data_IF_284088841904
#
_entry.id   IF_284088841904
#
_cell.length_a   1.000
_cell.length_b   1.000
_cell.length_c   1.000
_cell.angle_alpha   90.00
_cell.angle_beta   90.00
_cell.angle_gamma   90.00
#
_symmetry.space_group_name_H-M   'P 1'
#
loop_
_entity.id
_entity.type
_entity.pdbx_description
1 polymer ?
#
# COMPACT_ATOMS: atom_id res chain seq x y z
N UNK A 1 -7.67 2.47 6.24
CA UNK A 1 -8.42 1.79 5.12
C UNK A 1 -8.52 2.20 3.77
N UNK A 2 -8.48 1.16 2.77
CA UNK A 2 -8.45 1.91 1.26
C UNK A 2 -9.89 1.24 0.89
N UNK A 3 -10.45 2.07 0.13
CA UNK A 3 -11.45 1.68 -0.47
C UNK A 3 -11.47 1.03 -1.84
N UNK A 4 -12.50 0.81 -2.89
CA UNK A 4 -12.87 0.57 -4.10
C UNK A 4 -12.69 1.11 -4.80
N UNK A 5 -13.07 3.03 -4.62
CA UNK A 5 -12.57 3.80 -5.16
C UNK A 5 -11.41 4.34 -4.99
N UNK A 6 -10.41 4.03 -3.66
CA UNK A 6 -9.36 4.71 -4.20
C UNK A 6 -8.51 4.57 -5.05
N UNK A 7 -7.57 5.60 -5.42
CA UNK A 7 -6.27 5.43 -6.50
C UNK A 7 -5.24 5.61 -6.05
N UNK A 8 -5.14 6.18 -4.86
CA UNK A 8 -3.96 6.04 -3.88
C UNK A 8 -3.85 4.72 -2.58
N UNK A 9 -2.96 4.45 -2.30
CA UNK A 9 -2.23 3.79 -1.69
C UNK A 9 -1.88 4.67 -0.09
N UNK A 10 -2.49 5.45 1.01
CA UNK A 10 -1.29 6.46 1.56
C UNK A 10 -1.35 5.42 3.11
N UNK A 11 0.07 5.77 3.70
CA UNK A 11 0.20 5.27 5.06
C UNK A 11 1.25 6.13 5.56
N UNK A 12 2.06 5.45 6.77
CA UNK A 12 2.73 5.93 7.69
C UNK A 12 3.95 4.98 8.00
N UNK A 13 5.11 5.09 8.09
CA UNK A 13 6.17 4.08 8.17
C UNK A 13 7.24 5.21 8.38
N UNK A 14 8.57 4.88 8.77
CA UNK A 14 9.65 4.89 9.22
C UNK A 14 9.94 6.03 7.94
N UNK A 15 10.77 7.28 7.82
CA UNK A 15 11.30 8.44 6.91
C UNK A 15 12.55 7.17 6.70
N UNK A 16 12.27 7.54 4.88
CA UNK A 16 13.14 6.60 3.93
C UNK A 16 12.28 5.27 3.98
N UNK A 17 12.02 4.62 4.25
CA UNK A 17 11.60 3.14 4.61
C UNK A 17 11.09 3.01 2.79
N UNK A 18 11.90 1.66 2.60
CA UNK A 18 10.99 1.36 1.00
C UNK A 18 9.84 0.77 1.03
N UNK A 19 8.53 1.02 0.74
CA UNK A 19 7.14 0.55 1.59
C UNK A 19 7.22 -0.30 -0.47
N UNK A 20 6.56 -1.57 0.09
CA UNK A 20 6.18 -3.02 -1.01
C UNK A 20 4.81 -2.97 -0.67
N UNK A 21 4.08 -3.02 -1.97
CA UNK A 21 2.46 -3.30 -1.63
C UNK A 21 1.87 -4.33 -2.59
N UNK A 22 1.96 -5.49 -2.35
CA UNK A 22 1.69 -6.79 -3.27
C UNK A 22 -0.15 -6.39 -2.86
N UNK A 23 -0.51 -6.42 -4.47
CA UNK A 23 -1.65 -6.58 -4.77
C UNK A 23 -2.64 -7.61 -4.97
N UNK A 24 -4.25 -8.48 -5.17
CA UNK A 24 -4.53 -9.36 -5.01
C UNK A 24 -4.22 -9.95 -6.14
N UNK A 25 -4.01 -9.32 -7.60
CA UNK A 25 -3.85 -10.24 -8.90
C UNK A 25 -2.25 -10.50 -8.81
N UNK A 26 -1.32 -10.15 -8.19
CA UNK A 26 -0.03 -10.32 -7.81
C UNK A 26 0.93 -9.19 -8.31
N UNK A 27 0.34 -7.68 -8.06
CA UNK A 27 1.16 -6.84 -8.91
C UNK A 27 1.42 -6.04 -7.49
N UNK A 28 2.71 -5.77 -7.82
CA UNK A 28 3.84 -4.91 -6.84
C UNK A 28 3.82 -3.92 -6.91
N UNK A 29 3.42 -2.84 -6.42
CA UNK A 29 3.48 -1.48 -6.06
C UNK A 29 4.97 -1.14 -5.06
N UNK A 30 5.45 0.25 -5.17
CA UNK A 30 6.98 0.28 -4.62
C UNK A 30 6.86 1.84 -4.36
N UNK A 31 6.85 2.32 -3.46
CA UNK A 31 7.30 4.06 -2.68
C UNK A 31 7.77 3.91 -1.26
N UNK A 32 8.47 5.32 -1.11
CA UNK A 32 9.01 5.34 -0.23
C UNK A 32 8.60 6.53 0.56
N UNK A 33 8.57 6.27 2.24
CA UNK A 33 8.44 6.91 3.23
C UNK A 33 8.92 8.23 2.81
N UNK A 34 8.46 9.42 2.66
CA UNK A 34 9.09 10.74 3.22
C UNK A 34 9.72 10.99 4.15
N UNK A 35 10.56 12.35 4.17
CA UNK A 35 10.93 12.95 5.82
C UNK A 35 9.94 12.53 7.17
N UNK A 36 8.86 12.80 6.90
CA UNK A 36 7.86 12.67 7.55
C UNK A 36 7.50 11.12 8.00
N UNK A 37 7.48 10.22 7.36
CA UNK A 37 6.96 9.16 7.45
C UNK A 37 5.77 9.39 6.73
N UNK A 38 5.74 9.47 5.74
CA UNK A 38 4.06 9.51 5.12
C UNK A 38 4.76 8.86 3.43
N UNK A 39 3.63 7.89 3.51
CA UNK A 39 3.92 7.43 1.83
C UNK A 39 2.44 7.42 0.74
N UNK A 40 3.13 7.89 0.22
CA UNK A 40 1.94 7.78 -1.12
C UNK A 40 2.07 6.72 -2.63
N UNK A 41 1.15 5.74 -2.79
CA UNK A 41 1.81 4.64 -3.72
C UNK A 41 0.26 4.78 -4.29
N UNK A 42 0.75 5.63 -5.77
CA UNK A 42 -0.13 5.41 -7.10
C UNK A 42 -0.74 4.18 -6.87
N UNK A 43 -2.40 3.49 -7.22
CA UNK A 43 -2.84 2.44 -7.57
C UNK A 43 -2.77 2.73 -9.52
N UNK A 44 -2.24 1.88 -10.28
CA UNK A 44 -2.34 1.99 -11.57
C UNK A 44 -4.07 1.92 -12.07
N UNK A 45 -4.21 3.12 -13.03
CA UNK A 45 -5.48 2.79 -13.39
C UNK A 45 -6.55 1.65 -14.34
N UNK A 46 -5.56 0.53 -14.44
CA UNK A 46 -5.67 -0.62 -14.95
C UNK A 46 -6.22 -1.98 -13.80
N UNK A 47 -5.51 -1.29 -12.35
CA UNK A 47 -6.50 -2.07 -10.59
C UNK A 47 -7.86 -1.26 -10.81
N UNK A 48 -8.69 -2.51 -11.02
CA UNK A 48 -9.91 -1.62 -9.92
C UNK A 48 -10.04 -3.14 -9.23
N UNK A 49 -10.54 -2.36 -7.90
CA UNK A 49 -11.03 -3.24 -6.77
C UNK A 49 -12.13 -3.07 -6.88
N UNK A 50 -12.74 -4.64 -6.22
CA UNK A 50 -14.44 -4.29 -6.32
C UNK A 50 -14.81 -4.81 -4.42
N UNK A 51 -14.00 -4.44 -3.85
CA UNK A 51 -13.96 -4.39 -2.33
C UNK A 51 -14.02 -5.78 -1.41
N UNK A 52 -13.31 -6.07 -0.81
CA UNK A 52 -13.11 -7.23 -0.36
C UNK A 52 -11.89 -8.24 -0.43
N UNK A 53 -11.07 -7.00 -1.62
CA UNK A 53 -9.93 -7.61 -1.86
C UNK A 53 -8.83 -7.29 -0.51
N UNK A 54 -7.93 -7.98 0.02
CA UNK A 54 -6.78 -7.57 0.93
C UNK A 54 -5.09 -7.41 -0.20
N UNK A 55 -4.78 -6.13 0.31
CA UNK A 55 -3.68 -5.79 -0.51
C UNK A 55 -2.53 -6.20 0.75
N UNK A 56 -1.38 -6.83 0.41
CA UNK A 56 -0.37 -6.98 1.64
C UNK A 56 0.91 -5.87 1.87
N UNK A 57 1.31 -4.97 2.97
CA UNK A 57 1.88 -4.06 2.49
C UNK A 57 3.25 -4.47 3.67
N UNK A 58 4.40 -4.69 3.08
CA UNK A 58 5.88 -4.49 4.38
C UNK A 58 6.34 -2.95 3.55
N UNK A 59 7.11 -3.12 4.84
CA UNK A 59 8.37 -1.37 4.73
C UNK A 59 9.43 -2.38 5.05
N UNK A 60 10.99 -1.66 4.39
CA UNK A 60 12.12 -1.93 4.64
C UNK A 60 12.52 -0.97 5.07
N UNK A 61 13.28 -0.75 6.00
CA UNK A 61 14.24 0.78 6.50
C UNK A 61 15.43 0.74 5.90
N UNK A 62 15.99 1.69 5.74
CA UNK A 62 17.30 2.27 5.04
C UNK A 62 18.26 1.20 6.17
N UNK A 63 17.91 0.62 7.00
CA UNK A 63 18.93 -0.04 7.23
C UNK A 63 19.47 -1.28 7.19
N UNK A 64 17.94 -1.99 6.27
CA UNK A 64 17.72 -3.20 5.84
C UNK A 64 16.65 -4.06 6.83
N UNK A 65 16.51 -3.53 8.12
CA UNK A 65 15.08 -4.50 8.80
C UNK A 65 13.87 -4.05 7.70
N UNK A 66 13.30 -5.64 7.76
CA UNK A 66 11.79 -5.58 7.10
C UNK A 66 10.94 -5.71 8.31
N UNK A 67 9.89 -4.72 7.95
CA UNK A 67 8.67 -4.94 8.82
C UNK A 67 7.49 -6.18 8.78
N UNK A 68 7.00 -6.28 10.06
CA UNK A 68 5.81 -7.31 9.95
C UNK A 68 4.97 -6.97 8.47
N UNK A 69 4.35 -7.78 8.12
CA UNK A 69 3.05 -7.94 6.72
C UNK A 69 2.00 -7.40 7.47
N UNK A 70 1.60 -6.46 6.80
CA UNK A 70 0.23 -5.63 6.99
C UNK A 70 -0.38 -5.93 5.89
N UNK A 71 -1.88 -6.62 6.43
CA UNK A 71 -2.86 -6.71 5.49
C UNK A 71 -3.83 -5.70 5.53
N UNK A 72 -4.02 -4.97 4.57
CA UNK A 72 -5.11 -3.80 4.18
C UNK A 72 -6.20 -4.28 3.62
N UNK A 73 -7.87 -4.78 4.20
CA UNK A 73 -9.13 -4.85 3.63
C UNK A 73 -9.20 -3.77 2.65
N UNK A 74 -9.46 -3.89 1.44
CA UNK A 74 -10.14 -3.03 0.71
C UNK A 74 -11.67 -2.91 0.81
N UNK A 75 -12.32 -1.88 1.13
CA UNK A 75 -13.62 -2.07 1.34
C UNK A 75 -14.32 -1.44 0.26
N UNK A 76 -15.65 -2.25 -0.21
CA UNK A 76 -16.59 -1.59 -0.94
C UNK A 76 -17.05 -0.60 -0.90
N UNK A 77 -17.31 0.36 -1.33
CA UNK A 77 -17.85 1.62 -1.40
C UNK A 77 -18.82 2.03 -2.76
N UNK A 78 -18.42 0.72 -3.24
CA UNK A 78 -19.50 1.27 -4.89
C UNK A 78 -21.24 1.26 -4.37
N UNK A 79 -21.64 2.46 -4.65
CA UNK A 79 -22.91 2.96 -4.56
C UNK A 79 -23.75 1.83 -5.02
#
# INVERSE_FOLDING_TARGET
IVSSEDTQISGESEPGSIIKVELPDGTELTGVADDQGNYGIDIPANQKFRGGEQLKVTSTDPSGNKSDEKVIDVKDTTP
#
